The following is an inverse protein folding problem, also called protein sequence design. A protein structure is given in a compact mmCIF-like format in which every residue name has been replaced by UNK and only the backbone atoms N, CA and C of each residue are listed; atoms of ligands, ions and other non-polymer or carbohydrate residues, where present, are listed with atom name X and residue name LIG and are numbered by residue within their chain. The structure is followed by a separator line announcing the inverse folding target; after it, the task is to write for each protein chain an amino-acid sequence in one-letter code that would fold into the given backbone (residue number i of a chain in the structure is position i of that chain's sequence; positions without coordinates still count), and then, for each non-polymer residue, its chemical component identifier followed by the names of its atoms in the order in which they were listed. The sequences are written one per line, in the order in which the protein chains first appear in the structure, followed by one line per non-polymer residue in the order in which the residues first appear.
data_IF_608556735928
#
_entry.id   IF_608556735928
#
_cell.length_a   1.000
_cell.length_b   1.000
_cell.length_c   1.000
_cell.angle_alpha   90.00
_cell.angle_beta   90.00
_cell.angle_gamma   90.00
#
_symmetry.space_group_name_H-M   'P 1'
#
loop_
_entity.id
_entity.type
_entity.pdbx_description
1 polymer ?
#
# COMPACT_ATOMS: atom_id res chain seq x y z
N UNK A 1 5.84 49.76 -15.97
CA UNK A 1 4.95 49.05 -14.68
C UNK A 1 4.53 47.64 -15.15
N UNK A 2 5.55 46.44 -14.54
CA UNK A 2 5.21 45.38 -13.72
C UNK A 2 4.31 44.88 -13.47
N UNK A 3 3.91 43.42 -13.61
CA UNK A 3 5.28 42.50 -13.30
C UNK A 3 4.05 41.26 -14.22
N UNK A 4 5.65 39.89 -15.09
CA UNK A 4 6.00 39.10 -14.27
C UNK A 4 5.48 38.06 -13.58
N UNK A 5 4.97 37.08 -14.23
CA UNK A 5 4.64 35.56 -13.40
C UNK A 5 5.75 34.50 -14.15
N UNK A 6 6.43 33.99 -12.99
CA UNK A 6 7.46 32.92 -13.38
C UNK A 6 6.82 31.74 -12.52
N UNK A 7 6.34 31.06 -13.31
CA UNK A 7 6.27 29.67 -13.39
C UNK A 7 6.89 28.99 -13.84
N UNK A 8 7.88 28.11 -13.27
CA UNK A 8 9.06 26.84 -13.49
C UNK A 8 8.87 25.89 -14.35
N UNK A 9 9.00 26.28 -15.97
CA UNK A 9 8.45 24.95 -16.68
C UNK A 9 9.48 23.69 -16.63
N UNK A 10 8.69 23.00 -15.85
CA UNK A 10 9.29 21.51 -15.82
C UNK A 10 8.65 20.58 -16.82
N UNK A 11 9.83 20.34 -17.88
CA UNK A 11 10.04 18.65 -18.42
C UNK A 11 8.51 18.40 -19.11
N UNK A 12 8.42 18.72 -20.26
CA UNK A 12 7.63 18.46 -21.98
C UNK A 12 8.21 17.20 -22.39
N UNK A 13 8.18 16.06 -21.60
CA UNK A 13 7.63 14.76 -22.21
C UNK A 13 6.23 14.18 -22.47
N UNK A 14 6.01 14.19 -23.87
CA UNK A 14 4.36 13.77 -24.19
C UNK A 14 4.66 12.22 -23.34
N UNK A 15 3.81 12.37 -23.02
CA UNK A 15 2.93 10.87 -22.24
C UNK A 15 2.46 10.64 -23.48
N UNK A 16 2.91 9.22 -24.02
CA UNK A 16 2.27 8.48 -25.50
C UNK A 16 0.43 8.45 -25.23
N UNK A 17 0.33 8.94 -26.12
CA UNK A 17 -1.64 8.89 -26.14
C UNK A 17 -1.79 7.60 -26.20
N UNK A 18 -2.68 6.87 -24.73
CA UNK A 18 -3.63 6.00 -25.23
C UNK A 18 -4.26 6.15 -25.79
N UNK A 19 -4.50 5.11 -26.54
CA UNK A 19 -5.73 4.69 -28.02
C UNK A 19 -7.52 4.75 -27.36
N UNK A 20 -8.42 5.37 -27.23
CA UNK A 20 -9.47 4.75 -26.75
C UNK A 20 -9.91 3.58 -27.10
N UNK A 21 -10.13 3.26 -25.88
CA UNK A 21 -10.76 1.56 -25.54
C UNK A 21 -10.32 0.34 -26.35
N UNK A 22 -9.54 -0.18 -25.49
CA UNK A 22 -9.54 -1.77 -25.79
C UNK A 22 -10.27 -2.15 -24.56
N UNK A 23 -11.78 -2.46 -24.81
CA UNK A 23 -12.63 -2.50 -23.60
C UNK A 23 -12.36 -4.46 -23.35
N UNK A 24 -12.15 -4.23 -21.73
CA UNK A 24 -11.62 -5.63 -20.77
C UNK A 24 -13.01 -6.20 -20.59
N UNK A 25 -13.19 -7.21 -22.15
CA UNK A 25 -14.52 -7.97 -21.67
C UNK A 25 -14.18 -9.04 -20.71
N UNK A 26 -15.63 -9.13 -19.57
CA UNK A 26 -15.22 -10.26 -19.00
C UNK A 26 -15.97 -11.17 -19.68
N UNK A 27 -16.95 -11.27 -20.83
CA UNK A 27 -17.03 -11.98 -21.48
C UNK A 27 -16.05 -13.11 -22.25
N UNK A 28 -15.20 -12.25 -22.48
CA UNK A 28 -13.98 -12.90 -23.44
C UNK A 28 -12.85 -13.63 -22.47
N UNK A 29 -12.96 -12.87 -20.97
CA UNK A 29 -12.35 -13.82 -20.35
C UNK A 29 -12.45 -15.05 -19.72
N UNK A 30 -14.09 -15.11 -19.36
CA UNK A 30 -14.60 -16.06 -19.04
C UNK A 30 -14.75 -17.40 -20.18
N UNK A 31 -14.77 -17.12 -21.14
CA UNK A 31 -14.94 -18.11 -22.59
C UNK A 31 -13.63 -18.45 -22.41
N UNK A 32 -12.71 -18.06 -21.78
CA UNK A 32 -11.00 -18.53 -21.68
C UNK A 32 -10.97 -19.36 -20.62
N UNK A 33 -11.45 -19.51 -19.37
CA UNK A 33 -11.20 -19.81 -18.06
C UNK A 33 -12.29 -20.53 -17.39
N UNK A 34 -13.00 -21.25 -18.08
CA UNK A 34 -14.48 -22.06 -17.61
C UNK A 34 -15.65 -21.34 -16.48
N UNK A 35 -16.05 -21.87 -16.18
CA UNK A 35 -17.17 -21.55 -15.93
C UNK A 35 -17.68 -20.98 -14.03
N UNK A 36 -16.28 -22.13 -13.27
CA UNK A 36 -16.31 -21.69 -11.77
C UNK A 36 -14.48 -21.66 -11.12
N UNK A 37 -14.46 -20.77 -10.57
CA UNK A 37 -13.44 -20.33 -9.63
C UNK A 37 -13.77 -20.04 -8.25
N UNK A 38 -12.99 -20.49 -7.08
CA UNK A 38 -13.20 -19.81 -6.07
C UNK A 38 -11.81 -19.02 -5.93
N UNK A 39 -11.90 -17.66 -5.42
CA UNK A 39 -10.65 -16.99 -4.89
C UNK A 39 -9.61 -17.40 -4.38
N UNK A 40 -8.35 -17.59 -5.07
CA UNK A 40 -7.20 -18.41 -4.10
C UNK A 40 -6.14 -17.53 -3.48
N UNK A 41 -6.39 -17.98 -2.35
CA UNK A 41 -5.50 -16.89 -1.04
C UNK A 41 -3.94 -16.58 -1.26
N UNK A 42 -3.67 -15.62 -1.49
CA UNK A 42 -1.93 -15.44 -1.32
C UNK A 42 -1.19 -16.31 -0.36
N UNK A 43 -0.25 -16.76 -0.64
CA UNK A 43 0.66 -17.61 -0.09
C UNK A 43 0.49 -17.07 1.53
N UNK A 44 0.50 -17.78 2.44
CA UNK A 44 0.20 -18.06 3.46
C UNK A 44 0.99 -17.41 4.56
N UNK A 45 0.63 -16.39 5.25
CA UNK A 45 1.37 -14.95 5.84
C UNK A 45 2.04 -16.58 7.18
N UNK A 46 3.28 -16.19 7.51
CA UNK A 46 3.98 -17.13 8.95
C UNK A 46 2.57 -16.63 9.93
N UNK A 47 3.08 -17.73 10.77
CA UNK A 47 1.63 -18.21 11.63
C UNK A 47 1.49 -16.84 12.72
N UNK A 48 0.45 -16.41 12.92
CA UNK A 48 0.10 -14.87 13.63
C UNK A 48 0.67 -15.31 15.12
N UNK A 49 1.55 -14.35 15.64
CA UNK A 49 1.51 -13.65 16.91
C UNK A 49 0.24 -13.31 17.65
N UNK A 50 -0.45 -14.49 18.49
CA UNK A 50 -1.64 -13.65 19.21
C UNK A 50 -1.55 -12.24 20.24
N UNK A 51 -0.18 -12.32 20.81
CA UNK A 51 -0.45 -11.47 21.36
C UNK A 51 0.31 -10.03 21.12
N UNK A 52 1.25 -10.43 19.84
CA UNK A 52 1.81 -9.31 19.11
C UNK A 52 0.37 -8.77 18.23
N UNK A 53 -0.40 -9.68 17.81
CA UNK A 53 -1.95 -9.36 17.10
C UNK A 53 -2.95 -8.31 18.33
N UNK A 54 -2.72 -8.81 19.30
CA UNK A 54 -3.35 -8.32 20.64
C UNK A 54 -2.70 -6.68 20.31
N UNK A 55 -1.73 -6.73 20.94
CA UNK A 55 -0.26 -5.52 21.63
C UNK A 55 -0.94 -4.09 20.12
N UNK A 56 -1.06 -4.95 18.84
CA UNK A 56 -1.17 -3.80 17.75
C UNK A 56 -2.24 -3.57 17.64
N UNK A 57 -3.37 -4.09 17.79
CA UNK A 57 -4.90 -4.07 17.97
C UNK A 57 -4.92 -2.87 18.98
N UNK A 58 -4.67 -2.85 20.30
CA UNK A 58 -4.49 -1.88 21.54
C UNK A 58 -3.87 -0.64 20.39
N UNK A 59 -2.88 -0.83 20.34
CA UNK A 59 -2.20 0.30 19.50
C UNK A 59 -2.81 1.17 18.88
N UNK A 60 -3.50 0.23 17.51
CA UNK A 60 -4.24 1.24 16.80
C UNK A 60 -5.52 1.92 17.50
N UNK A 61 -6.18 1.25 18.47
CA UNK A 61 -7.08 2.12 19.20
C UNK A 61 -6.66 3.12 19.98
N UNK A 62 -5.26 3.26 20.22
CA UNK A 62 -4.85 4.49 21.33
C UNK A 62 -4.69 5.26 20.17
N UNK A 63 -4.26 4.89 19.41
CA UNK A 63 -3.59 6.21 17.68
C UNK A 63 -5.04 6.37 17.53
N UNK A 64 -6.03 5.88 17.12
CA UNK A 64 -7.68 6.32 16.72
C UNK A 64 -7.99 7.76 17.95
N UNK A 65 -8.35 6.99 19.33
CA UNK A 65 -8.25 7.71 20.41
C UNK A 65 -7.41 9.09 20.73
N UNK A 66 -5.53 8.95 20.06
CA UNK A 66 -5.11 10.12 20.30
C UNK A 66 -5.40 11.59 19.33
N UNK A 67 -5.42 10.74 17.87
CA UNK A 67 -5.64 11.34 16.94
C UNK A 67 -6.99 11.91 17.23
N UNK A 68 -8.08 11.72 17.69
CA UNK A 68 -9.43 12.31 18.23
C UNK A 68 -9.05 13.46 19.30
N UNK A 69 -8.49 13.29 19.93
CA UNK A 69 -8.16 14.59 20.58
C UNK A 69 -7.76 15.70 20.46
N UNK A 70 -6.90 15.64 19.09
CA UNK A 70 -6.19 17.39 18.46
C UNK A 70 -7.11 18.65 18.90
N UNK A 71 -6.50 19.51 19.65
CA UNK A 71 -7.89 20.51 19.76
C UNK A 71 -8.29 20.03 21.02
N UNK A 72 -8.34 18.99 21.63
CA UNK A 72 -9.60 18.92 22.66
C UNK A 72 -8.50 19.55 23.95
N UNK A 73 -9.24 19.75 25.16
CA UNK A 73 -9.22 20.18 26.70
C UNK A 73 -8.81 18.89 27.62
N UNK A 74 -8.37 17.83 26.77
CA UNK A 74 -8.76 16.64 27.16
C UNK A 74 -7.00 16.38 28.56
N UNK A 75 -6.65 16.13 29.68
CA UNK A 75 -6.23 16.05 30.59
C UNK A 75 -5.33 14.60 30.45
N UNK A 76 -4.47 14.72 29.97
CA UNK A 76 -3.28 13.28 29.48
C UNK A 76 -2.35 13.00 30.83
N UNK A 77 -1.67 13.43 31.57
CA UNK A 77 -0.61 13.68 32.36
C UNK A 77 -0.89 12.16 32.78
N UNK A 78 -1.88 11.62 33.35
CA UNK A 78 -1.77 10.30 33.73
C UNK A 78 -1.83 9.29 32.60
N UNK A 79 -2.18 9.36 31.60
CA UNK A 79 -2.09 8.75 30.43
C UNK A 79 -0.75 8.03 30.11
N UNK A 80 -0.21 9.40 29.82
CA UNK A 80 1.21 9.94 29.34
C UNK A 80 2.55 8.93 29.80
N UNK A 81 1.96 8.96 31.26
CA UNK A 81 3.14 7.91 32.87
C UNK A 81 2.81 6.67 32.27
N UNK A 82 1.21 5.68 32.15
CA UNK A 82 1.48 4.69 31.60
C UNK A 82 2.02 4.16 30.38
N UNK A 83 1.68 4.83 29.18
CA UNK A 83 1.82 4.38 28.21
C UNK A 83 3.70 4.77 28.42
N UNK A 84 4.83 5.82 28.79
CA UNK A 84 5.80 5.45 29.20
C UNK A 84 6.40 4.44 30.04
N UNK A 85 5.21 3.98 30.92
CA UNK A 85 6.10 2.58 31.29
C UNK A 85 6.03 1.54 30.55
N UNK A 86 4.71 1.55 29.33
CA UNK A 86 4.58 0.39 28.52
C UNK A 86 6.03 0.60 27.57
N UNK A 87 6.56 1.84 26.88
CA UNK A 87 7.50 1.47 26.56
C UNK A 87 8.48 1.37 27.34
N UNK A 88 8.99 1.91 28.24
CA UNK A 88 10.52 1.10 29.05
C UNK A 88 10.05 -0.43 29.28
N UNK A 89 8.85 -1.15 29.24
CA UNK A 89 8.82 -2.28 29.50
C UNK A 89 9.46 -3.27 27.89
N UNK A 90 8.78 -2.26 27.13
CA UNK A 90 8.88 -2.77 25.43
C UNK A 90 10.48 -2.68 24.94
N UNK A 91 11.25 -1.92 25.19
CA UNK A 91 12.56 -1.49 24.40
C UNK A 91 13.10 -2.19 24.97
N UNK A 92 13.60 -2.91 25.95
CA UNK A 92 14.33 -3.88 26.20
C UNK A 92 14.53 -5.43 25.66
N UNK A 93 13.39 -5.69 25.14
CA UNK A 93 12.68 -7.18 23.96
C UNK A 93 13.06 -6.67 22.59
N UNK A 94 13.25 -5.28 22.39
CA UNK A 94 13.13 -5.33 20.80
C UNK A 94 14.28 -5.96 20.39
N UNK A 95 14.33 -6.50 19.36
CA UNK A 95 15.44 -7.43 18.26
C UNK A 95 16.65 -5.99 18.35
N UNK A 96 17.87 -5.59 18.40
CA UNK A 96 18.94 -5.48 17.84
C UNK A 96 18.43 -4.71 16.33
N UNK A 97 19.22 -3.33 15.92
CA UNK A 97 18.58 -3.07 14.50
C UNK A 97 19.17 -4.05 13.58
N UNK A 98 20.11 -4.71 13.62
CA UNK A 98 21.05 -5.89 13.01
C UNK A 98 20.51 -6.78 12.76
N UNK A 99 19.48 -7.36 14.03
CA UNK A 99 18.72 -8.57 13.70
C UNK A 99 17.43 -8.33 12.96
N UNK A 100 16.88 -6.98 13.10
CA UNK A 100 15.70 -6.66 12.16
C UNK A 100 16.01 -6.39 10.70
N UNK A 101 17.05 -5.61 10.40
CA UNK A 101 17.45 -5.77 8.88
C UNK A 101 17.67 -7.52 8.38
N UNK A 102 18.23 -8.48 9.77
CA UNK A 102 18.19 -9.49 8.94
C UNK A 102 16.78 -10.38 9.04
N UNK A 103 15.75 -10.20 9.48
CA UNK A 103 14.48 -10.83 9.73
C UNK A 103 13.85 -10.19 8.23
N UNK A 104 13.89 -8.30 7.92
CA UNK A 104 13.37 -8.08 6.96
C UNK A 104 13.38 -8.82 5.35
N UNK A 105 15.11 -9.22 5.16
CA UNK A 105 15.60 -10.03 4.47
C UNK A 105 14.95 -11.54 4.52
N UNK A 106 14.66 -11.99 5.19
CA UNK A 106 13.64 -13.23 5.04
C UNK A 106 12.82 -13.28 4.44
N UNK A 107 12.04 -11.63 4.44
CA UNK A 107 10.35 -11.99 3.25
C UNK A 107 9.39 -11.96 4.29
N UNK A 108 9.58 -12.36 5.62
CA UNK A 108 8.55 -12.42 7.06
C UNK A 108 7.95 -10.84 7.28
N UNK A 109 9.19 -10.21 7.20
CA UNK A 109 9.20 -8.36 7.75
C UNK A 109 8.02 -7.67 6.94
N UNK A 110 8.66 -7.77 5.30
CA UNK A 110 8.26 -7.16 4.26
C UNK A 110 6.66 -7.57 4.04
N UNK A 111 6.23 -8.79 4.75
CA UNK A 111 4.77 -8.92 4.26
C UNK A 111 4.22 -8.67 5.35
N UNK A 112 4.51 -9.21 6.71
CA UNK A 112 3.31 -8.57 8.05
C UNK A 112 3.69 -7.48 8.53
N UNK A 113 4.72 -6.59 8.29
CA UNK A 113 4.88 -5.28 8.85
C UNK A 113 4.96 -4.18 8.33
N UNK A 114 4.67 -3.88 6.94
CA UNK A 114 4.44 -2.84 6.12
C UNK A 114 3.59 -1.94 6.53
N UNK A 115 3.88 -0.55 6.33
CA UNK A 115 2.75 0.41 6.89
C UNK A 115 1.66 0.32 5.87
N UNK A 116 1.15 -0.34 4.91
CA UNK A 116 -0.02 -0.54 4.24
C UNK A 116 -0.81 -1.95 4.90
N UNK A 117 -0.38 -2.71 4.95
CA UNK A 117 -1.79 -4.17 4.86
C UNK A 117 -1.15 -4.80 6.09
N UNK A 118 0.37 -4.60 6.48
CA UNK A 118 1.10 -5.50 7.75
C UNK A 118 0.00 -5.39 8.98
N UNK A 119 -0.48 -6.49 9.86
CA UNK A 119 -1.19 -6.62 10.42
C UNK A 119 -0.47 -6.41 11.67
N UNK A 120 0.40 -6.68 11.77
CA UNK A 120 1.91 -6.33 12.70
C UNK A 120 2.60 -4.61 12.88
N UNK A 121 1.89 -3.78 11.99
CA UNK A 121 2.68 -2.12 11.81
C UNK A 121 0.93 -1.80 12.81
N UNK A 122 0.92 -1.15 13.28
CA UNK A 122 0.05 -0.07 13.90
C UNK A 122 0.02 1.24 13.32
N UNK A 123 0.61 1.70 12.26
CA UNK A 123 0.56 2.34 11.47
C UNK A 123 -0.12 2.36 10.55
N UNK A 124 -0.51 0.70 10.01
CA UNK A 124 -1.33 0.33 8.53
C UNK A 124 -2.45 0.42 8.67
N UNK A 125 -3.39 0.68 7.67
CA UNK A 125 -4.69 1.58 7.06
C UNK A 125 -5.04 -0.34 7.69
N UNK A 126 -6.22 -0.60 8.32
CA UNK A 126 -7.13 -1.83 7.89
C UNK A 126 -7.51 -2.24 6.30
N UNK A 127 -6.44 -2.23 5.19
CA UNK A 127 -7.16 -2.60 4.25
C UNK A 127 -6.14 -3.90 4.01
N UNK A 128 -7.24 -4.80 3.23
CA UNK A 128 -7.11 -6.01 2.82
C UNK A 128 -7.11 -6.09 1.19
N UNK A 129 -5.94 -6.71 0.81
CA UNK A 129 -5.89 -6.82 -0.69
C UNK A 129 -6.69 -8.25 -1.47
N UNK A 130 -6.78 -7.81 -2.45
CA UNK A 130 -7.91 -9.32 -2.74
C UNK A 130 -7.16 -9.34 -4.37
N UNK A 131 -6.74 -10.58 -4.76
CA UNK A 131 -6.51 -11.19 -6.40
C UNK A 131 -7.89 -11.10 -6.75
N UNK A 132 -7.92 -11.03 -7.94
CA UNK A 132 -9.23 -11.27 -8.99
C UNK A 132 -8.92 -12.33 -10.24
N UNK A 133 -9.40 -12.57 -10.74
CA UNK A 133 -9.18 -13.80 -11.61
C UNK A 133 -8.86 -12.90 -12.95
N UNK A 134 -8.95 -11.83 -13.47
CA UNK A 134 -8.33 -11.21 -14.31
C UNK A 134 -7.49 -10.60 -14.01
N UNK A 135 -6.53 -10.79 -12.97
CA UNK A 135 -5.42 -10.45 -12.88
C UNK A 135 -5.25 -9.35 -12.26
N UNK A 136 -6.29 -8.56 -11.98
CA UNK A 136 -6.30 -7.16 -11.36
C UNK A 136 -5.97 -7.65 -9.81
N UNK A 137 -5.90 -6.93 -8.64
CA UNK A 137 -6.15 -6.37 -7.52
C UNK A 137 -6.89 -5.57 -6.95
N UNK A 138 -7.87 -5.92 -5.98
CA UNK A 138 -8.78 -5.11 -5.52
C UNK A 138 -8.65 -4.62 -3.95
N UNK A 139 -9.51 -4.04 -3.31
CA UNK A 139 -9.43 -4.00 -2.33
C UNK A 139 -10.84 -2.81 -1.64
N UNK A 140 -11.34 -2.84 -0.66
CA UNK A 140 -12.43 -2.16 0.24
C UNK A 140 -12.01 -1.82 1.38
N UNK A 141 -11.93 -0.81 1.90
CA UNK A 141 -11.48 0.10 2.85
C UNK A 141 -12.44 1.51 3.48
N UNK A 142 -12.57 1.65 4.71
CA UNK A 142 -13.19 2.47 5.39
C UNK A 142 -11.98 3.34 6.17
N UNK A 143 -11.65 4.67 5.93
CA UNK A 143 -10.70 5.25 6.03
C UNK A 143 -10.76 6.31 7.40
N UNK A 144 -10.29 6.46 8.21
CA UNK A 144 -10.85 6.64 9.80
C UNK A 144 -10.08 8.10 9.87
N UNK A 145 -10.39 9.13 10.57
CA UNK A 145 -9.67 10.27 10.76
C UNK A 145 -8.50 10.54 10.95
N UNK A 146 -7.39 9.49 11.64
CA UNK A 146 -5.94 9.18 11.88
C UNK A 146 -5.66 9.69 10.40
N UNK A 147 -5.92 9.21 9.23
CA UNK A 147 -5.74 9.00 7.75
C UNK A 147 -6.15 10.34 7.12
N UNK A 148 -6.40 11.11 8.04
CA UNK A 148 -6.76 12.52 7.19
C UNK A 148 -6.11 13.66 6.58
N UNK A 149 -5.90 14.62 5.75
CA UNK A 149 -5.44 15.30 4.83
C UNK A 149 -6.35 16.84 5.09
N UNK A 150 -7.04 17.16 3.88
CA UNK A 150 -7.83 18.00 3.99
C UNK A 150 -9.26 17.86 4.75
N UNK A 151 -10.10 18.45 5.45
CA UNK A 151 -11.25 18.49 6.14
C UNK A 151 -12.22 17.49 5.39
N UNK A 152 -12.12 16.18 6.15
CA UNK A 152 -13.26 15.22 6.05
C UNK A 152 -12.67 14.47 4.56
N UNK A 153 -11.31 14.49 4.18
CA UNK A 153 -10.40 13.88 3.07
C UNK A 153 -9.33 13.25 3.78
N UNK A 154 -9.37 11.92 3.09
CA UNK A 154 -7.81 11.24 2.98
C UNK A 154 -6.94 12.02 2.21
N UNK A 155 -5.65 12.03 3.01
CA UNK A 155 -4.41 12.79 3.09
C UNK A 155 -3.67 12.23 1.66
N UNK A 156 -3.44 13.17 0.36
CA UNK A 156 -3.41 12.65 -0.59
C UNK A 156 -1.80 11.48 -0.56
N UNK A 157 -0.76 12.00 0.78
CA UNK A 157 0.19 11.09 0.90
C UNK A 157 -0.35 9.77 1.26
N UNK A 158 -1.34 9.75 1.97
CA UNK A 158 -2.31 8.24 2.12
C UNK A 158 -2.66 7.08 0.94
N UNK A 159 -3.51 7.72 0.20
CA UNK A 159 -3.58 7.40 -0.99
C UNK A 159 -2.77 7.03 -2.22
N UNK A 160 -1.56 7.41 -2.00
CA UNK A 160 -0.18 7.38 -2.61
C UNK A 160 0.48 6.51 -2.12
N UNK A 161 0.58 6.24 -1.02
CA UNK A 161 0.92 5.25 -0.09
C UNK A 161 0.45 4.10 -0.36
N UNK A 162 -1.38 3.45 -0.35
CA UNK A 162 -1.72 2.21 -0.75
C UNK A 162 -1.81 2.12 -1.72
N UNK A 163 -1.62 2.73 -3.02
CA UNK A 163 -1.73 2.70 -4.61
C UNK A 163 -0.30 2.12 -4.72
N UNK A 164 1.02 2.57 -4.38
CA UNK A 164 2.24 1.95 -4.70
C UNK A 164 2.51 0.40 -4.09
N UNK A 165 1.75 0.13 -2.53
CA UNK A 165 1.86 -1.29 -2.38
C UNK A 165 0.74 -2.08 -3.23
N UNK A 166 -0.50 -1.31 -3.30
CA UNK A 166 -1.07 -2.15 -4.35
C UNK A 166 -0.78 -2.71 -5.62
N UNK A 167 0.24 -1.81 -6.30
CA UNK A 167 0.26 -2.09 -7.58
C UNK A 167 1.74 -3.14 -7.67
N UNK A 168 2.39 -2.91 -6.39
CA UNK A 168 3.76 -3.81 -6.07
C UNK A 168 3.05 -5.50 -5.95
N UNK A 169 1.81 -5.40 -5.63
CA UNK A 169 0.93 -6.71 -4.88
C UNK A 169 0.03 -7.00 -6.59
N UNK A 170 -0.37 -5.88 -7.36
CA UNK A 170 -1.21 -6.67 -8.78
C UNK A 170 -0.04 -7.24 -9.54
N UNK A 171 1.99 -6.12 -9.50
CA UNK A 171 2.80 -7.25 -10.10
C UNK A 171 3.19 -8.82 -9.99
N UNK A 172 3.28 -8.50 -8.28
CA UNK A 172 4.01 -9.76 -7.84
C UNK A 172 2.02 -11.27 -8.07
N UNK A 173 1.29 -10.39 -7.86
CA UNK A 173 -0.12 -11.38 -8.30
C UNK A 173 -0.25 -11.87 -9.87
N UNK A 174 0.37 -10.83 -10.66
CA UNK A 174 0.39 -11.06 -12.35
C UNK A 174 1.99 -12.11 -12.82
N UNK A 175 2.53 -12.41 -11.59
CA UNK A 175 4.00 -13.53 -11.19
C UNK A 175 5.35 -12.77 -12.03
N UNK A 176 4.89 -10.94 -11.50
CA UNK A 176 6.62 -10.21 -11.66
C UNK A 176 6.42 -9.47 -10.18
N UNK A 177 7.89 -9.16 -9.92
CA UNK A 177 8.33 -8.52 -8.81
C UNK A 177 9.22 -7.49 -9.25
N UNK A 178 9.07 -6.57 -9.19
CA UNK A 178 10.06 -4.90 -9.38
C UNK A 178 9.68 -3.92 -8.13
N UNK A 179 10.96 -3.43 -8.65
CA UNK A 179 10.94 -1.95 -7.34
C UNK A 179 10.48 -1.23 -8.16
N UNK A 180 9.29 -0.25 -7.63
CA UNK A 180 8.87 1.58 -7.52
C UNK A 180 10.26 1.43 -8.06
N UNK A 181 10.23 2.38 -9.91
CA UNK A 181 11.27 3.06 -10.37
C UNK A 181 10.53 4.60 -10.49
N UNK A 182 9.48 4.46 -10.77
CA UNK A 182 8.40 5.99 -11.48
C UNK A 182 7.10 5.63 -11.34
N UNK A 183 6.37 6.87 -10.32
CA UNK A 183 4.85 6.37 -9.88
C UNK A 183 4.02 7.78 -10.29
N UNK A 184 3.07 8.22 -11.20
CA UNK A 184 2.37 9.18 -11.34
C UNK A 184 1.25 9.03 -11.14
N UNK A 185 0.22 10.58 -10.46
CA UNK A 185 -1.02 9.91 -9.49
C UNK A 185 -1.86 11.33 -9.95
N UNK A 186 -3.15 11.14 -10.82
CA UNK A 186 -4.04 12.34 -11.23
C UNK A 186 -4.58 11.92 -9.76
N UNK A 187 -5.65 13.17 -8.94
CA UNK A 187 -6.32 13.45 -7.78
C UNK A 187 -7.62 14.13 -8.37
N UNK A 188 -8.11 13.08 -8.91
CA UNK A 188 -9.55 13.97 -9.90
C UNK A 188 -10.87 14.04 -8.99
N UNK A 189 -10.80 13.91 -7.78
CA UNK A 189 -11.85 14.60 -7.14
C UNK A 189 -11.39 14.09 -5.70
N UNK A 190 -11.92 14.89 -4.55
CA UNK A 190 -11.76 14.40 -2.80
C UNK A 190 -11.97 12.98 -2.82
N UNK A 191 -10.96 12.12 -1.64
CA UNK A 191 -11.45 11.36 -1.49
C UNK A 191 -12.03 11.33 -0.09
N UNK A 192 -13.11 10.79 0.19
CA UNK A 192 -13.38 10.97 1.36
C UNK A 192 -13.32 10.09 2.72
N UNK A 193 -13.45 10.57 3.81
CA UNK A 193 -13.32 9.80 5.51
C UNK A 193 -14.59 9.27 5.52
N UNK A 194 -14.71 7.95 6.26
CA UNK A 194 -15.59 7.29 6.87
C UNK A 194 -16.59 7.11 5.63
N UNK A 195 -15.96 6.73 4.44
CA UNK A 195 -16.71 6.17 3.65
C UNK A 195 -16.40 4.86 2.97
N UNK A 196 -17.02 3.73 2.78
CA UNK A 196 -16.13 3.13 1.64
C UNK A 196 -15.37 3.45 0.16
N UNK A 197 -13.93 2.76 0.27
CA UNK A 197 -13.20 3.06 -0.88
C UNK A 197 -12.96 1.86 -1.57
N UNK A 198 -13.29 1.69 -2.98
CA UNK A 198 -12.89 0.51 -3.91
C UNK A 198 -11.79 0.38 -4.41
N UNK A 199 -10.69 0.02 -4.09
CA UNK A 199 -9.50 0.08 -4.42
C UNK A 199 -9.04 -0.65 -5.96
N UNK A 200 -8.81 -0.64 -6.62
CA UNK A 200 -8.12 -1.47 -8.04
C UNK A 200 -6.79 -1.19 -8.61
N UNK A 201 -6.10 -2.18 -8.98
CA UNK A 201 -4.44 -2.25 -9.75
C UNK A 201 -4.57 -2.90 -10.56
N UNK A 202 -3.88 -3.29 -11.58
CA UNK A 202 -3.55 -4.40 -12.81
C UNK A 202 -2.71 -3.65 -13.32
N UNK A 203 -2.19 -4.93 -14.29
CA UNK A 203 -0.38 -4.62 -14.93
C UNK A 203 -0.88 -4.08 -16.24
N UNK A 204 -0.87 -3.10 -16.44
CA UNK A 204 -1.71 -2.70 -18.12
C UNK A 204 -0.45 -3.11 -19.21
N UNK A 205 0.74 -2.73 -18.95
CA UNK A 205 2.04 -3.31 -19.98
C UNK A 205 3.11 -3.74 -19.03
N UNK A 206 4.20 -4.77 -20.35
CA UNK A 206 5.47 -5.20 -19.81
C UNK A 206 6.21 -5.28 -21.34
N UNK A 207 7.37 -4.75 -21.10
CA UNK A 207 8.03 -4.78 -21.97
C UNK A 207 9.81 -4.74 -21.57
N UNK A 208 10.40 -6.25 -21.70
CA UNK A 208 11.66 -6.41 -20.73
C UNK A 208 11.32 -6.65 -19.40
N UNK A 209 12.87 -6.04 -18.71
CA UNK A 209 12.46 -5.52 -17.64
C UNK A 209 11.46 -4.94 -16.52
N UNK A 210 10.55 -4.09 -17.37
CA UNK A 210 9.64 -2.65 -17.40
C UNK A 210 8.29 -3.39 -17.03
N UNK A 211 7.37 -3.36 -15.96
CA UNK A 211 6.48 -3.49 -15.73
C UNK A 211 5.14 -2.41 -15.34
N UNK A 212 4.57 -2.09 -16.22
CA UNK A 212 3.23 -0.51 -15.78
C UNK A 212 1.87 -1.17 -15.30
N UNK A 213 1.72 -0.37 -14.83
CA UNK A 213 0.85 -1.27 -13.59
C UNK A 213 -0.19 0.55 -13.59
N UNK A 214 -1.48 0.12 -13.35
CA UNK A 214 -2.23 0.50 -13.03
C UNK A 214 -3.10 0.45 -12.13
N UNK A 215 -3.50 1.94 -11.00
CA UNK A 215 -4.73 1.64 -9.83
C UNK A 215 -5.70 2.89 -10.37
N UNK A 216 -6.76 2.64 -9.43
CA UNK A 216 -7.88 3.46 -9.03
C UNK A 216 -8.30 3.50 -7.79
N UNK A 217 -8.71 4.63 -7.51
CA UNK A 217 -9.54 4.44 -5.67
C UNK A 217 -10.67 5.33 -6.26
N UNK A 218 -12.19 4.58 -5.78
CA UNK A 218 -13.64 5.46 -6.27
C UNK A 218 -13.95 5.46 -4.65
N UNK A 219 -14.92 6.10 -4.88
CA UNK A 219 -16.16 6.34 -3.58
C UNK A 219 -17.80 6.28 -4.44
N UNK A 220 -18.18 4.86 -4.13
CA UNK A 220 -18.99 4.31 -4.98
C UNK A 220 -18.54 4.63 -6.38
N UNK A 221 -19.02 5.22 -7.55
CA UNK A 221 -19.36 5.21 -9.09
C UNK A 221 -17.83 5.96 -9.37
N UNK A 222 -17.78 7.32 -8.28
CA UNK A 222 -16.66 8.46 -8.39
C UNK A 222 -15.27 7.95 -8.51
N UNK A 223 -14.68 8.71 -9.39
CA UNK A 223 -13.41 7.85 -9.94
C UNK A 223 -12.52 9.47 -8.92
N UNK A 224 -11.70 9.42 -7.79
CA UNK A 224 -11.06 10.12 -6.82
C UNK A 224 -9.37 10.06 -7.06
N UNK A 225 -8.76 9.06 -7.51
CA UNK A 225 -7.82 9.15 -7.83
C UNK A 225 -7.87 8.15 -8.75
N UNK A 226 -6.69 8.56 -10.05
CA UNK A 226 -6.28 6.97 -11.03
C UNK A 226 -4.80 7.40 -10.81
N UNK A 227 -3.95 6.27 -11.37
CA UNK A 227 -2.45 6.72 -11.05
C UNK A 227 -1.92 4.97 -12.18
N UNK A 228 -0.34 5.41 -12.71
CA UNK A 228 0.58 4.79 -13.53
C UNK A 228 1.55 4.58 -12.43
N UNK A 229 1.52 3.39 -12.70
CA UNK A 229 3.58 3.24 -11.66
C UNK A 229 4.52 2.59 -13.14
N UNK A 230 5.63 2.89 -13.05
CA UNK A 230 6.57 2.00 -13.66
C UNK A 230 7.75 0.90 -12.60
N UNK A 231 7.40 -0.29 -12.54
CA UNK A 231 8.45 -1.16 -11.42
C UNK A 231 9.72 -1.36 -12.64
N UNK A 232 10.42 -1.91 -12.51
CA UNK A 232 11.81 -2.64 -12.69
C UNK A 232 12.13 -3.81 -11.67
N UNK A 233 12.07 -5.07 -12.74
CA UNK A 233 12.74 -6.28 -12.16
C UNK A 233 13.54 -5.73 -11.75
N UNK A 234 14.42 -6.16 -10.76
CA UNK A 234 15.82 -6.14 -9.65
C UNK A 234 16.04 -7.48 -8.98
N UNK A 235 16.83 -7.95 -9.75
CA UNK A 235 17.62 -9.12 -8.75
C UNK A 235 18.04 -7.79 -7.58
N UNK A 236 17.49 -8.33 -6.14
CA UNK A 236 18.92 -7.45 -5.24
C UNK A 236 19.52 -8.76 -4.44
N UNK A 237 21.39 -8.22 -4.42
CA UNK A 237 22.13 -9.24 -3.29
C UNK A 237 21.72 -9.04 -2.60
N UNK A 238 21.60 -10.49 -1.69
CA UNK A 238 20.69 -10.68 -0.33
C UNK A 238 21.93 -10.28 0.54
N UNK A 239 22.12 -9.66 1.47
CA UNK A 239 23.27 -9.01 2.47
C UNK A 239 23.32 -10.54 3.23
N UNK A 240 24.84 -10.90 3.72
CA UNK A 240 25.32 -12.03 4.24
C UNK A 240 25.46 -12.82 2.95
N UNK A 241 25.10 -13.11 1.95
CA UNK A 241 25.40 -14.65 1.43
C UNK A 241 26.30 -13.21 0.05
N UNK A 242 27.54 -13.47 -0.22
CA UNK A 242 28.09 -12.85 -1.09
C UNK A 242 27.15 -13.71 -2.59
N UNK A 243 27.36 -13.56 -4.03
CA UNK A 243 27.29 -13.69 -4.60
C UNK A 243 25.58 -14.54 -4.90
N UNK A 244 24.53 -14.55 -4.28
CA UNK A 244 23.44 -14.82 -4.17
C UNK A 244 22.45 -13.16 -4.44
N UNK A 245 21.51 -13.60 -5.75
CA UNK A 245 20.75 -12.76 -6.11
C UNK A 245 19.41 -13.04 -5.80
N UNK A 246 18.17 -12.57 -5.05
CA UNK A 246 17.18 -12.63 -5.14
C UNK A 246 15.88 -11.93 -6.61
N UNK A 247 15.69 -12.76 -7.29
CA UNK A 247 14.82 -12.47 -8.01
C UNK A 247 13.14 -12.48 -8.10
N UNK A 248 13.16 -13.09 -6.45
CA UNK A 248 11.81 -13.57 -5.61
C UNK A 248 11.70 -12.43 -4.54
N UNK A 249 10.68 -11.86 -4.74
CA UNK A 249 9.95 -10.82 -3.85
C UNK A 249 9.85 -11.85 -2.83
N UNK A 250 10.21 -12.18 -1.56
CA UNK A 250 10.47 -13.08 -0.82
C UNK A 250 10.50 -14.29 -0.57
N UNK A 251 11.62 -15.00 0.37
CA UNK A 251 12.17 -15.85 0.22
C UNK A 251 10.46 -17.50 0.34
N UNK A 252 10.72 -18.81 -0.50
CA UNK A 252 9.89 -19.59 -0.56
C UNK A 252 9.44 -20.25 0.89
#
# INVERSE_FOLDING_TARGET
MTKQSDSPGFGGVPLPKLGPNEDFSLEAARKRLGETFEPIPTPELPPADPDLDRAVAELRRLREATAALAHSEVELGDIADRLAEVADLLEPRVPSPAKRLEIMWTGAGTRRSNPVAGPENPLAPPVQFYGCDDGSVRAEVTLGPVYQGPPGCVHGGISALIIDHMMGFANHWGGRFGMTAHYEIDYRSPTPLLEPLSFRAWVQEREGRKTWTHATIHAGERLCVEARGLFLEASVPVPGQPGTESMLGDGG
#
